data_IF_590792756304
#
_entry.id   IF_590792756304
#
_cell.length_a   1.000
_cell.length_b   1.000
_cell.length_c   1.000
_cell.angle_alpha   90.00
_cell.angle_beta   90.00
_cell.angle_gamma   90.00
#
_symmetry.space_group_name_H-M   'P 1'
#
loop_
_entity.id
_entity.type
_entity.pdbx_description
1 polymer ?
#
# COMPACT_ATOMS: atom_id res chain seq x y z
N UNK A 1 -13.33 -5.28 -16.45
CA UNK A 1 -12.05 -4.35 -16.45
C UNK A 1 -11.72 -4.54 -15.48
N UNK A 2 -10.03 -4.63 -15.34
CA UNK A 2 -8.85 -4.97 -14.22
C UNK A 2 -9.02 -4.35 -13.28
N UNK A 3 -9.11 -4.40 -12.09
CA UNK A 3 -8.35 -3.65 -10.79
C UNK A 3 -7.57 -3.77 -10.32
N UNK A 4 -6.73 -2.57 -10.15
CA UNK A 4 -5.27 -2.61 -9.65
C UNK A 4 -4.90 -1.14 -9.18
N UNK A 5 -3.48 -0.83 -8.28
CA UNK A 5 -3.42 0.12 -7.50
C UNK A 5 -3.62 1.48 -8.35
N UNK A 6 -3.62 1.66 -9.84
CA UNK A 6 -3.50 3.09 -10.18
C UNK A 6 -5.27 3.02 -10.53
N UNK A 7 -5.94 1.97 -10.37
CA UNK A 7 -7.25 2.38 -10.33
C UNK A 7 -7.94 2.72 -9.16
N UNK A 8 -7.31 2.23 -8.39
CA UNK A 8 -7.74 2.85 -6.83
C UNK A 8 -7.20 3.86 -6.58
N UNK A 9 -5.81 4.64 -6.96
CA UNK A 9 -5.33 5.55 -6.86
C UNK A 9 -6.51 7.16 -7.83
N UNK A 10 -6.78 6.65 -8.57
CA UNK A 10 -7.72 7.44 -9.58
C UNK A 10 -8.64 7.17 -9.18
N UNK A 11 -9.31 6.57 -8.26
CA UNK A 11 -10.83 6.62 -7.58
C UNK A 11 -10.51 7.17 -6.01
N UNK A 12 -9.47 7.08 -5.46
CA UNK A 12 -9.30 7.99 -4.01
C UNK A 12 -9.02 9.41 -4.48
N UNK A 13 -8.71 9.92 -5.84
CA UNK A 13 -8.56 10.91 -5.96
C UNK A 13 -10.21 11.65 -6.15
N UNK A 14 -10.76 10.69 -6.88
CA UNK A 14 -12.02 11.35 -7.49
C UNK A 14 -12.63 11.74 -6.24
N UNK A 15 -12.83 10.83 -5.15
CA UNK A 15 -13.37 10.82 -4.16
C UNK A 15 -13.22 11.79 -3.20
N UNK A 16 -11.52 12.51 -3.07
CA UNK A 16 -11.65 13.96 -2.42
C UNK A 16 -11.73 15.13 -3.13
N UNK A 17 -11.99 14.78 -4.29
CA UNK A 17 -12.31 15.85 -5.37
C UNK A 17 -13.82 16.13 -5.32
N UNK A 18 -14.12 15.26 -4.88
CA UNK A 18 -16.18 15.25 -4.70
C UNK A 18 -16.29 15.58 -2.82
N UNK A 19 -16.01 15.04 -2.33
CA UNK A 19 -15.71 15.02 -0.68
C UNK A 19 -13.94 15.74 -0.03
N UNK A 20 -14.39 16.66 0.89
CA UNK A 20 -12.85 17.02 2.02
C UNK A 20 -12.65 16.29 2.59
N UNK A 21 -11.85 15.06 2.64
CA UNK A 21 -12.00 13.90 3.16
C UNK A 21 -10.41 14.88 4.27
N UNK A 22 -10.29 14.65 5.12
CA UNK A 22 -9.49 14.97 6.01
C UNK A 22 -8.68 13.57 6.45
N UNK A 23 -9.42 12.60 6.46
CA UNK A 23 -8.83 11.30 7.01
C UNK A 23 -8.94 10.41 5.98
N UNK A 24 -7.86 9.22 6.04
CA UNK A 24 -8.50 8.03 5.18
C UNK A 24 -7.72 6.60 6.08
N UNK A 25 -8.62 5.66 5.95
CA UNK A 25 -8.85 4.47 6.14
C UNK A 25 -8.43 3.78 5.32
N UNK A 26 -7.57 3.10 4.67
CA UNK A 26 -7.86 1.99 3.98
C UNK A 26 -6.37 0.77 4.07
N UNK A 27 -7.24 -0.48 3.87
CA UNK A 27 -6.26 -1.73 3.38
C UNK A 27 -6.11 -2.05 2.52
N UNK A 28 -4.64 -2.88 2.47
CA UNK A 28 -4.03 -3.81 1.18
C UNK A 28 -3.44 -2.67 0.17
N UNK A 29 -4.50 -3.24 -0.88
CA UNK A 29 -4.53 -2.17 -2.16
C UNK A 29 -4.85 -0.98 -2.14
N UNK A 30 -5.87 -0.92 -1.38
CA UNK A 30 -6.21 0.78 -0.71
C UNK A 30 -5.03 1.27 0.00
N UNK A 31 -4.50 1.16 0.85
CA UNK A 31 -3.55 1.69 1.60
C UNK A 31 -2.23 1.87 0.81
N UNK A 32 -1.63 0.75 -0.81
CA UNK A 32 -1.15 1.12 -1.18
C UNK A 32 -1.40 2.17 -2.63
N UNK A 33 -2.57 2.31 -2.91
CA UNK A 33 -2.97 2.97 -3.85
C UNK A 33 -2.78 4.68 -2.78
N UNK A 34 -3.21 4.79 -2.02
CA UNK A 34 -3.21 5.97 -1.54
C UNK A 34 -1.65 6.28 -1.46
N UNK A 35 -0.62 4.99 -1.01
CA UNK A 35 0.73 6.05 -1.28
C UNK A 35 1.20 6.59 -2.13
N UNK A 36 0.44 5.57 -3.26
CA UNK A 36 1.05 6.02 -4.64
C UNK A 36 0.35 6.91 -5.12
N UNK A 37 -0.80 7.77 -4.37
CA UNK A 37 -1.99 9.17 -4.82
C UNK A 37 -0.92 10.13 -4.34
N UNK A 38 -0.25 10.23 -3.11
CA UNK A 38 0.17 10.79 -2.40
C UNK A 38 1.73 11.19 -2.97
N UNK A 39 2.15 9.97 -3.19
CA UNK A 39 3.62 10.40 -4.14
C UNK A 39 3.41 10.66 -5.16
N UNK A 40 2.44 11.11 -6.42
CA UNK A 40 2.05 11.58 -7.57
C UNK A 40 1.56 13.12 -7.46
N UNK A 41 1.00 13.23 -6.25
CA UNK A 41 0.10 14.61 -5.77
C UNK A 41 0.26 14.51 -4.92
N UNK A 42 1.04 14.69 -3.69
CA UNK A 42 1.70 15.53 -2.20
C UNK A 42 0.67 16.37 -1.84
N UNK A 43 -0.35 17.90 -2.89
CA UNK A 43 -1.03 18.28 -2.48
C UNK A 43 -2.52 18.04 -1.95
N UNK A 44 -2.47 16.47 -2.11
CA UNK A 44 -3.66 16.07 -2.08
C UNK A 44 -3.55 15.22 -0.79
N UNK A 45 -2.46 14.97 -0.14
CA UNK A 45 -2.25 14.43 1.28
C UNK A 45 -2.92 14.60 2.35
N UNK A 46 -4.31 13.69 2.24
CA UNK A 46 -5.02 14.04 3.99
C UNK A 46 -4.40 14.63 5.63
N UNK A 47 -4.80 14.62 6.18
CA UNK A 47 -4.10 15.08 7.75
C UNK A 47 -3.75 13.88 8.34
N UNK A 48 -4.55 12.71 8.42
CA UNK A 48 -4.14 11.48 9.04
C UNK A 48 -4.55 10.22 8.06
N UNK A 49 -3.49 9.25 8.05
CA UNK A 49 -3.37 8.10 7.16
C UNK A 49 -3.80 6.64 7.89
N UNK A 50 -4.63 5.87 8.56
CA UNK A 50 -4.56 4.70 8.68
C UNK A 50 -4.49 3.20 7.51
N UNK A 51 -3.60 2.99 7.80
CA UNK A 51 -3.13 1.98 6.53
C UNK A 51 -2.83 0.44 7.27
N UNK A 52 -3.79 -0.20 6.68
CA UNK A 52 -3.80 -1.78 7.42
C UNK A 52 -3.15 -2.60 5.98
N UNK A 53 -2.29 -3.59 7.02
CA UNK A 53 -1.89 -4.95 5.73
C UNK A 53 -1.06 -4.29 4.29
N UNK A 54 -0.53 -3.54 4.46
CA UNK A 54 0.27 -2.49 3.23
C UNK A 54 0.91 -3.67 2.48
N UNK A 55 0.64 -3.69 1.00
CA UNK A 55 1.83 -4.89 0.54
C UNK A 55 3.23 -3.80 0.36
N UNK A 56 4.31 -4.55 -0.16
CA UNK A 56 5.42 -3.68 -0.31
C UNK A 56 5.85 -3.10 -1.59
N UNK A 57 6.17 -4.03 -2.45
CA UNK A 57 6.68 -4.21 -4.04
C UNK A 57 6.23 -4.94 -5.06
N UNK A 58 5.61 -4.15 -5.82
CA UNK A 58 5.00 -5.12 -7.02
C UNK A 58 5.58 -6.02 -7.42
N UNK A 59 7.48 -5.89 -7.67
CA UNK A 59 8.29 -6.45 -8.55
C UNK A 59 8.07 -7.73 -7.40
N UNK A 60 8.38 -7.98 -6.49
CA UNK A 60 8.20 -9.32 -5.25
C UNK A 60 7.40 -10.07 -5.61
N UNK A 61 6.02 -9.73 -6.03
CA UNK A 61 4.64 -10.23 -6.22
C UNK A 61 5.04 -11.01 -7.38
N UNK A 62 5.40 -9.74 -8.99
CA UNK A 62 5.62 -10.36 -9.85
C UNK A 62 6.95 -11.89 -9.62
N UNK A 63 7.91 -11.63 -9.07
CA UNK A 63 8.55 -12.32 -8.70
C UNK A 63 8.08 -13.81 -8.33
N UNK A 64 7.40 -13.66 -7.29
CA UNK A 64 6.88 -14.89 -6.41
C UNK A 64 5.47 -15.60 -7.54
N UNK A 65 5.16 -15.02 -8.10
CA UNK A 65 4.04 -15.47 -9.27
C UNK A 65 5.14 -16.32 -10.39
N UNK A 66 6.24 -15.62 -10.38
CA UNK A 66 7.18 -16.28 -11.63
C UNK A 66 7.49 -17.64 -11.02
N UNK A 67 7.66 -17.49 -10.08
CA UNK A 67 8.22 -18.69 -9.27
C UNK A 67 7.15 -20.50 -9.31
N UNK A 68 6.36 -19.53 -8.82
CA UNK A 68 4.75 -20.40 -8.74
C UNK A 68 4.48 -20.89 -9.88
N UNK A 69 4.34 -20.46 -10.90
CA UNK A 69 4.13 -20.59 -12.27
C UNK A 69 5.25 -21.55 -13.44
N UNK A 70 7.29 -21.79 -12.60
CA UNK A 70 7.88 -21.94 -13.10
C UNK A 70 8.07 -21.52 -14.51
N UNK A 71 7.69 -19.62 -14.83
CA UNK A 71 7.66 -19.15 -15.80
C UNK A 71 9.31 -18.92 -16.12
N UNK A 72 9.81 -19.49 -17.95
CA UNK A 72 10.99 -18.37 -18.11
C UNK A 72 11.07 -17.14 -18.12
N UNK A 73 12.64 -17.04 -18.23
CA UNK A 73 12.83 -15.55 -18.25
C UNK A 73 12.29 -14.76 -19.67
N UNK A 74 11.49 -15.72 -20.60
CA UNK A 74 10.99 -14.59 -21.85
C UNK A 74 9.90 -14.28 -21.20
N UNK A 75 8.80 -14.80 -20.77
CA UNK A 75 7.64 -14.73 -20.20
C UNK A 75 7.80 -13.20 -19.29
N UNK A 76 8.96 -13.90 -18.47
CA UNK A 76 9.22 -12.69 -17.18
C UNK A 76 9.06 -11.52 -17.64
N UNK A 77 9.81 -11.10 -19.00
CA UNK A 77 10.45 -9.72 -19.34
C UNK A 77 9.01 -9.65 -19.86
N UNK A 78 7.90 -10.55 -20.29
CA UNK A 78 7.19 -10.12 -21.52
C UNK A 78 6.08 -9.33 -20.29
N UNK A 79 5.81 -9.93 -19.12
CA UNK A 79 5.06 -9.22 -17.86
C UNK A 79 5.63 -8.16 -17.60
N UNK A 80 6.68 -7.96 -17.62
CA UNK A 80 7.47 -6.84 -17.13
C UNK A 80 6.67 -5.36 -17.93
N UNK A 81 7.38 -6.21 -19.66
CA UNK A 81 6.80 -4.98 -20.36
C UNK A 81 5.34 -4.50 -20.46
N UNK A 82 4.37 -5.97 -20.70
CA UNK A 82 3.05 -5.44 -20.27
C UNK A 82 2.82 -4.39 -19.51
N UNK A 83 3.37 -4.89 -17.74
CA UNK A 83 2.54 -3.91 -16.92
C UNK A 83 3.21 -2.23 -17.15
N UNK A 84 4.59 -2.08 -17.93
CA UNK A 84 4.68 -0.79 -18.07
C UNK A 84 4.18 -0.15 -19.14
N UNK A 85 4.07 -0.86 -20.62
CA UNK A 85 2.99 -0.59 -21.73
C UNK A 85 1.08 -0.19 -20.84
N UNK A 86 0.81 -1.22 -19.72
CA UNK A 86 -1.04 -0.86 -19.21
C UNK A 86 -0.45 0.42 -18.19
N UNK A 87 -0.19 0.06 -17.31
CA UNK A 87 0.13 1.39 -16.34
C UNK A 87 1.26 2.59 -16.27
N UNK A 88 2.34 2.43 -17.19
CA UNK A 88 2.90 3.76 -17.77
C UNK A 88 4.41 3.53 -17.10
N UNK A 89 4.71 2.87 -16.25
CA UNK A 89 6.25 2.25 -15.25
C UNK A 89 6.29 1.44 -15.13
N UNK A 90 7.65 0.58 -15.35
CA UNK A 90 8.20 -0.70 -15.03
C UNK A 90 7.53 -1.07 -13.57
N UNK A 91 7.46 -2.09 -13.35
CA UNK A 91 7.06 -2.66 -12.03
C UNK A 91 7.92 -2.20 -10.83
N UNK A 92 9.40 -2.45 -11.17
CA UNK A 92 10.14 -1.58 -9.96
C UNK A 92 9.96 0.25 -9.41
N UNK A 93 8.97 0.66 -10.12
CA UNK A 93 8.76 2.16 -9.86
C UNK A 93 7.88 1.50 -8.61
N UNK A 94 6.80 0.70 -8.70
CA UNK A 94 5.74 0.68 -7.82
C UNK A 94 6.19 -0.07 -6.39
N UNK A 95 6.67 0.56 -5.39
CA UNK A 95 7.24 0.71 -3.86
C UNK A 95 6.69 1.59 -2.85
N UNK A 96 5.87 0.74 -2.43
CA UNK A 96 5.45 1.73 -1.03
C UNK A 96 6.08 1.94 -0.38
N UNK A 97 7.67 1.60 -0.46
CA UNK A 97 8.73 1.79 0.36
C UNK A 97 9.27 3.30 -0.25
N UNK A 98 9.28 3.68 -0.97
CA UNK A 98 9.56 4.23 -1.74
C UNK A 98 8.58 5.54 -1.93
N UNK A 99 7.17 5.56 -1.50
CA UNK A 99 6.48 6.41 -1.90
C UNK A 99 6.13 6.66 -0.27
N UNK A 100 6.46 6.17 0.64
CA UNK A 100 6.32 6.17 1.67
C UNK A 100 7.28 7.63 2.26
N UNK A 101 8.74 7.87 1.51
CA UNK A 101 9.31 8.92 1.57
C UNK A 101 8.97 10.61 1.66
N UNK A 102 7.55 10.59 0.64
CA UNK A 102 7.15 11.70 0.05
C UNK A 102 5.56 12.24 1.19
N UNK A 103 5.84 10.91 2.25
CA UNK A 103 4.31 11.40 3.12
C UNK A 103 4.42 12.35 3.76
N UNK A 104 3.46 13.13 3.94
CA UNK A 104 2.90 14.39 4.93
C UNK A 104 2.59 13.91 6.12
N UNK A 105 1.12 13.04 6.09
CA UNK A 105 0.06 12.80 6.54
C UNK A 105 1.31 12.11 7.80
N UNK A 106 0.31 12.60 8.72
CA UNK A 106 0.18 11.55 10.47
C UNK A 106 -0.01 10.37 10.14
N UNK A 107 0.67 9.55 10.41
CA UNK A 107 0.65 8.02 9.82
C UNK A 107 0.71 6.86 10.95
N UNK A 108 -0.35 5.96 11.14
CA UNK A 108 -0.90 4.76 12.01
C UNK A 108 -0.74 3.53 10.83
N UNK A 109 0.48 2.66 10.83
CA UNK A 109 0.43 1.17 9.89
C UNK A 109 -0.05 0.53 11.06
N UNK A 110 -0.87 -0.07 10.52
CA UNK A 110 -1.09 -1.63 11.20
C UNK A 110 -0.90 -2.56 10.54
N UNK A 111 -0.20 -4.10 11.54
CA UNK A 111 0.20 -5.10 10.56
C UNK A 111 0.78 -6.38 11.07
N UNK A 112 -0.10 -7.11 10.97
CA UNK A 112 0.55 -8.65 11.48
C UNK A 112 1.78 -9.23 11.34
N UNK A 113 2.56 -9.63 12.22
CA UNK A 113 3.68 -10.32 12.29
C UNK A 113 3.76 -11.60 11.20
N UNK A 114 2.38 -12.50 11.24
CA UNK A 114 2.21 -14.11 10.31
C UNK A 114 1.34 -13.35 8.99
N UNK A 115 1.29 -12.27 8.61
CA UNK A 115 0.87 -11.58 7.34
C UNK A 115 1.33 -12.44 6.16
N UNK A 116 1.22 -13.51 5.52
CA UNK A 116 1.87 -14.14 4.51
C UNK A 116 1.22 -13.41 3.03
N UNK A 117 0.28 -12.54 3.15
CA UNK A 117 -0.11 -11.84 1.89
C UNK A 117 0.48 -10.76 1.52
N UNK A 118 0.89 -9.97 2.36
CA UNK A 118 1.40 -9.17 2.81
C UNK A 118 2.81 -9.40 3.85
N UNK A 119 4.20 -9.22 3.44
CA UNK A 119 5.15 -9.55 4.90
C UNK A 119 5.43 -8.17 5.36
N UNK A 120 5.69 -8.71 6.64
CA UNK A 120 5.45 -7.71 7.71
C UNK A 120 7.06 -7.14 7.67
N UNK A 121 7.48 -7.15 7.06
CA UNK A 121 9.19 -6.50 6.61
C UNK A 121 9.07 -5.15 5.89
N UNK A 122 7.91 -4.87 5.13
CA UNK A 122 6.89 -4.37 3.78
C UNK A 122 6.83 -2.88 4.96
N UNK A 123 5.42 -3.29 5.87
CA UNK A 123 5.39 -2.66 7.17
C UNK A 123 6.63 -1.76 8.03
N UNK A 124 7.45 -2.28 8.39
CA UNK A 124 8.85 -1.95 8.95
C UNK A 124 9.45 -0.79 7.98
N UNK A 125 9.26 -1.14 6.68
CA UNK A 125 10.21 -0.38 5.50
C UNK A 125 9.41 0.62 5.25
N UNK A 126 8.15 0.62 5.18
CA UNK A 126 7.18 1.89 5.19
C UNK A 126 7.23 3.02 6.39
N UNK A 127 7.63 2.07 7.51
CA UNK A 127 7.47 2.71 8.57
C UNK A 127 8.64 3.80 8.58
N UNK A 128 10.12 3.19 8.40
CA UNK A 128 11.16 3.79 8.79
C UNK A 128 11.48 5.32 7.41
N UNK A 129 10.69 4.94 6.57
CA UNK A 129 10.71 6.00 5.50
C UNK A 129 9.88 7.12 5.22
N UNK A 130 8.32 6.89 5.98
CA UNK A 130 7.67 7.80 6.61
C UNK A 130 7.85 8.05 8.11
N UNK A 131 8.18 9.53 8.05
CA UNK A 131 8.72 10.28 9.41
C UNK A 131 7.88 10.05 10.18
N UNK A 132 6.65 10.96 10.14
CA UNK A 132 5.48 10.57 10.92
C UNK A 132 4.69 10.28 11.47
N UNK A 133 5.26 8.73 11.32
CA UNK A 133 4.13 7.14 10.86
C UNK A 133 4.54 6.26 12.48
N UNK A 134 3.26 6.20 12.91
CA UNK A 134 3.16 5.09 14.08
C UNK A 134 3.53 3.46 13.48
N UNK A 135 3.92 2.52 13.91
CA UNK A 135 3.49 1.25 13.17
C UNK A 135 3.04 0.25 14.64
N UNK A 136 1.59 -0.10 14.30
CA UNK A 136 1.19 -1.17 15.45
C UNK A 136 1.26 -2.33 15.26
N UNK A 137 1.85 -3.10 15.79
CA UNK A 137 2.31 -4.56 15.51
C UNK A 137 1.15 -5.39 16.41
N UNK A 138 0.93 -6.29 15.23
CA UNK A 138 -0.11 -7.49 15.81
C UNK A 138 0.30 -8.97 15.64
N UNK A 139 0.06 -9.84 16.39
CA UNK A 139 0.34 -11.01 15.97
C UNK A 139 -0.92 -12.22 15.80
N UNK A 140 -0.73 -12.82 14.58
CA UNK A 140 -1.94 -14.14 15.14
C UNK A 140 -3.38 -13.63 14.01
N UNK A 141 -3.67 -12.10 13.54
CA UNK A 141 -4.42 -11.76 12.81
C UNK A 141 -4.72 -11.89 11.52
N UNK A 142 -3.56 -12.37 11.24
CA UNK A 142 -3.44 -12.47 9.84
C UNK A 142 -3.18 -11.34 8.75
N UNK A 143 -3.52 -11.22 7.74
CA UNK A 143 -3.75 -10.45 6.71
C UNK A 143 -5.17 -9.54 6.67
N UNK A 144 -5.96 -10.22 7.48
CA UNK A 144 -7.56 -9.35 7.68
C UNK A 144 -7.46 -8.47 8.67
N UNK A 145 -6.40 -8.54 10.00
CA UNK A 145 -6.44 -7.67 10.87
C UNK A 145 -7.55 -7.60 11.47
N UNK A 146 -8.76 -8.37 11.63
CA UNK A 146 -9.77 -8.36 12.29
C UNK A 146 -9.88 -8.60 13.83
N UNK A 147 -9.84 -7.67 14.55
CA UNK A 147 -9.72 -7.90 16.02
C UNK A 147 -10.28 -6.41 16.23
N UNK A 148 -10.68 -6.42 17.59
CA UNK A 148 -11.69 -5.14 18.42
C UNK A 148 -10.20 -4.60 18.71
N UNK A 149 -8.56 -4.62 18.93
CA UNK A 149 -8.06 -3.67 19.40
C UNK A 149 -7.80 -3.05 17.82
N UNK A 150 -7.94 -3.60 16.33
CA UNK A 150 -6.92 -2.70 15.36
C UNK A 150 -8.17 -1.63 15.27
N UNK A 151 -9.46 -1.93 15.46
CA UNK A 151 -10.48 -0.91 15.60
C UNK A 151 -10.50 0.48 16.73
N UNK A 152 -10.23 -0.27 18.03
CA UNK A 152 -9.70 0.56 18.55
C UNK A 152 -8.76 1.59 18.55
N UNK A 153 -7.47 0.94 17.86
CA UNK A 153 -6.41 1.41 17.82
C UNK A 153 -6.92 2.72 16.54
N UNK A 154 -7.55 2.66 15.68
CA UNK A 154 -7.69 3.53 14.32
C UNK A 154 -8.32 4.45 14.56
N UNK A 155 -9.91 3.99 15.94
CA UNK A 155 -10.57 5.16 16.83
C UNK A 155 -9.74 5.85 17.43
N UNK A 156 -9.05 5.76 17.66
CA UNK A 156 -7.66 6.35 19.35
C UNK A 156 -7.26 7.11 18.04
N UNK A 157 -6.82 6.77 17.05
CA UNK A 157 -5.84 7.89 16.28
C UNK A 157 -6.22 8.71 15.66
N UNK A 158 -7.29 8.55 14.88
CA UNK A 158 -8.64 9.59 14.62
C UNK A 158 -8.95 10.66 15.88
N UNK A 159 -9.06 10.46 16.59
CA UNK A 159 -9.93 11.28 18.01
C UNK A 159 -11.42 10.74 17.88
#
# INVERSE_FOLDING_TARGET
KFLNAIVYARLIEKLLEMYSAEYILAHSLGAFGSLYLFNEKPELSPKKMALLGTPGEVSEFLEAYGKVLKINQRVYDNMHRYIEKTIGKPPSYYSAEKFAKKQTAEGLLIHDTEDVDAPYKHAQSIHRNWENSELFTTTGFGHKLRDISVVEKVVAFFG
#
